data_IF_241230931852
#
_entry.id   IF_241230931852
#
_cell.length_a   1.000
_cell.length_b   1.000
_cell.length_c   1.000
_cell.angle_alpha   90.00
_cell.angle_beta   90.00
_cell.angle_gamma   90.00
#
_symmetry.space_group_name_H-M   'P 1'
#
loop_
_entity.id
_entity.type
_entity.pdbx_description
1 polymer ?
#
# COMPACT_ATOMS: atom_id res chain seq x y z
N UNK A 1 33.38 3.76 1.41
CA UNK A 1 32.28 2.41 2.27
C UNK A 1 31.15 3.11 2.87
N UNK A 2 31.07 4.21 3.10
CA UNK A 2 29.82 5.37 3.84
C UNK A 2 28.72 5.22 2.76
N UNK A 3 28.85 5.52 1.48
CA UNK A 3 28.01 5.43 0.48
C UNK A 3 27.08 4.41 0.66
N UNK A 4 27.95 2.56 0.83
CA UNK A 4 27.70 1.54 0.44
C UNK A 4 26.68 0.98 1.94
N UNK A 5 27.27 1.18 2.83
CA UNK A 5 26.15 1.77 4.39
C UNK A 5 24.85 2.22 4.13
N UNK A 6 24.33 3.53 3.16
CA UNK A 6 23.44 4.26 2.88
C UNK A 6 22.61 3.85 2.23
N UNK A 7 23.30 2.75 1.34
CA UNK A 7 22.20 2.32 0.17
C UNK A 7 22.00 1.02 0.42
N UNK A 8 22.82 0.07 1.60
CA UNK A 8 22.40 -1.64 2.07
C UNK A 8 20.99 -1.48 2.14
N UNK A 9 20.32 -0.60 3.19
CA UNK A 9 18.70 -1.23 3.71
C UNK A 9 17.97 -0.71 1.92
N UNK A 10 18.40 -0.29 1.26
CA UNK A 10 17.67 -0.10 0.24
C UNK A 10 17.53 -0.94 -1.04
N UNK A 11 18.70 -2.08 -0.84
CA UNK A 11 18.93 -3.09 -1.84
C UNK A 11 18.67 -4.62 -1.14
N UNK A 12 18.37 -4.51 -0.22
CA UNK A 12 17.94 -5.48 0.50
C UNK A 12 16.63 -6.49 0.00
N UNK A 13 17.10 -7.73 -1.00
CA UNK A 13 15.82 -8.61 -1.72
C UNK A 13 15.19 -8.93 -0.19
N UNK A 14 13.70 -9.06 -0.33
CA UNK A 14 13.02 -10.06 0.58
C UNK A 14 12.85 -11.09 0.45
N UNK A 15 13.68 -12.18 1.07
CA UNK A 15 13.44 -13.40 1.28
C UNK A 15 12.04 -14.02 1.27
N UNK A 16 12.13 -15.45 1.03
CA UNK A 16 10.66 -16.18 1.73
C UNK A 16 10.42 -16.33 3.53
N UNK A 17 11.85 -16.66 3.93
CA UNK A 17 11.96 -16.58 5.02
C UNK A 17 11.65 -15.46 5.78
N UNK A 18 12.42 -13.91 5.61
CA UNK A 18 11.91 -12.71 5.89
C UNK A 18 10.24 -12.52 5.52
N UNK A 19 9.44 -13.15 4.60
CA UNK A 19 7.93 -13.02 4.85
C UNK A 19 6.97 -13.88 5.67
N UNK A 20 7.95 -14.90 5.95
CA UNK A 20 7.51 -15.92 7.08
C UNK A 20 7.20 -15.49 8.09
N UNK A 21 8.76 -14.56 8.62
CA UNK A 21 8.86 -13.85 10.02
C UNK A 21 8.18 -12.91 10.29
N UNK A 22 8.25 -12.27 8.94
CA UNK A 22 6.43 -10.99 8.95
C UNK A 22 5.69 -11.53 9.69
N UNK A 23 4.83 -12.60 8.86
CA UNK A 23 3.66 -13.50 9.50
C UNK A 23 3.24 -13.85 10.84
N UNK A 24 4.18 -14.19 10.82
CA UNK A 24 4.95 -14.61 12.39
C UNK A 24 4.70 -14.09 13.64
N UNK A 25 5.22 -12.84 12.91
CA UNK A 25 5.31 -11.24 14.13
C UNK A 25 3.92 -10.82 14.17
N UNK A 26 3.30 -11.25 12.52
CA UNK A 26 1.87 -10.29 12.60
C UNK A 26 0.92 -11.10 13.63
N UNK A 27 0.87 -12.34 13.44
CA UNK A 27 0.27 -13.25 14.25
C UNK A 27 0.42 -13.23 16.03
N UNK A 28 1.84 -12.97 16.16
CA UNK A 28 1.94 -12.58 18.07
C UNK A 28 1.55 -11.45 18.22
N UNK A 29 1.16 -10.21 17.03
CA UNK A 29 1.06 -8.95 17.15
C UNK A 29 -0.25 -8.99 17.13
N UNK A 30 -1.23 -9.89 16.83
CA UNK A 30 -3.04 -10.00 16.37
C UNK A 30 -3.11 -9.35 15.43
N UNK A 31 -2.46 -8.72 14.75
CA UNK A 31 -2.76 -8.22 13.41
C UNK A 31 -3.14 -9.41 12.35
N UNK A 32 -4.03 -9.05 11.44
CA UNK A 32 -5.09 -10.04 10.34
C UNK A 32 -3.37 -9.23 8.94
N UNK A 33 -3.51 -10.91 8.49
CA UNK A 33 -2.67 -10.21 7.38
C UNK A 33 -3.31 -10.84 6.24
N UNK A 34 -3.05 -11.04 4.56
CA UNK A 34 -3.78 -11.89 3.55
C UNK A 34 -2.47 -11.72 2.66
N UNK A 35 -2.32 -12.70 1.83
CA UNK A 35 -1.57 -12.66 0.73
C UNK A 35 -2.33 -11.96 -0.27
N UNK A 36 -1.41 -11.24 -1.17
CA UNK A 36 -2.53 -11.05 -2.33
C UNK A 36 -2.01 -12.24 -3.63
N UNK A 37 -2.90 -11.85 -4.45
CA UNK A 37 -2.72 -12.79 -5.57
C UNK A 37 -1.91 -12.21 -6.58
N UNK A 38 -1.66 -10.78 -6.66
CA UNK A 38 -0.82 -9.70 -7.41
C UNK A 38 -0.53 -8.63 -6.45
N UNK A 39 -0.86 -7.53 -6.92
CA UNK A 39 -0.21 -6.43 -6.06
C UNK A 39 -0.50 -5.78 -5.44
N UNK A 40 -0.65 -5.92 -3.86
CA UNK A 40 -0.72 -6.02 -3.06
C UNK A 40 -1.69 -4.47 -2.52
N UNK A 41 -1.79 -3.12 -3.38
CA UNK A 41 -2.13 -2.23 -3.70
C UNK A 41 -3.07 -2.30 -4.27
N UNK A 42 -3.35 -3.15 -5.32
CA UNK A 42 -4.64 -3.75 -6.18
C UNK A 42 -5.57 -4.18 -5.04
N UNK A 43 -4.76 -5.60 -4.33
CA UNK A 43 -5.92 -6.33 -3.58
C UNK A 43 -6.49 -5.54 -2.16
N UNK A 44 -5.73 -4.56 -1.74
CA UNK A 44 -6.07 -3.76 -0.79
C UNK A 44 -7.21 -2.58 -1.42
N UNK A 45 -7.28 -2.30 -2.53
CA UNK A 45 -8.30 -1.33 -2.71
C UNK A 45 -9.27 -1.53 -3.51
N UNK A 46 -9.62 -3.09 -3.86
CA UNK A 46 -10.60 -4.30 -4.18
C UNK A 46 -11.16 -4.19 -2.34
N UNK A 47 -10.34 -4.41 -1.70
CA UNK A 47 -11.18 -4.59 -0.14
C UNK A 47 -11.94 -3.54 0.11
N UNK A 48 -11.49 -2.24 0.05
CA UNK A 48 -12.08 -1.02 0.50
C UNK A 48 -12.75 -0.13 -0.22
N UNK A 49 -13.12 -1.20 -1.65
CA UNK A 49 -14.12 -0.75 -2.52
C UNK A 49 -15.25 -1.74 -2.01
N UNK A 50 -15.41 -2.94 -1.32
CA UNK A 50 -16.12 -3.63 -0.84
C UNK A 50 -16.44 -3.15 0.39
N UNK A 51 -15.68 -2.15 1.52
CA UNK A 51 -16.00 -2.10 2.12
C UNK A 51 -15.14 -2.69 3.46
N UNK A 52 -14.61 -3.72 3.31
CA UNK A 52 -13.75 -4.71 3.91
C UNK A 52 -12.83 -3.88 4.75
N UNK A 53 -12.25 -2.97 4.68
CA UNK A 53 -11.33 -1.92 5.17
C UNK A 53 -11.84 -0.46 4.84
N UNK A 54 -11.83 0.38 5.44
CA UNK A 54 -12.01 1.72 5.40
C UNK A 54 -11.42 2.79 4.57
N UNK A 55 -10.13 1.91 4.51
CA UNK A 55 -8.96 2.79 3.88
C UNK A 55 -7.60 1.81 3.30
N UNK A 56 -7.49 2.40 2.40
CA UNK A 56 -5.51 1.83 2.35
C UNK A 56 -4.78 2.49 2.76
N UNK A 57 -3.93 2.39 3.02
CA UNK A 57 -2.79 3.06 3.81
C UNK A 57 -1.17 2.88 2.93
N UNK A 58 -1.16 3.60 2.10
CA UNK A 58 0.08 3.37 0.78
C UNK A 58 0.99 4.62 0.94
N UNK A 59 1.75 4.56 0.15
CA UNK A 59 2.15 5.70 -0.55
C UNK A 59 2.61 5.32 -1.79
N UNK A 60 2.27 4.96 -2.40
CA UNK A 60 2.44 4.36 -3.86
C UNK A 60 1.06 5.02 -4.54
N UNK A 61 0.72 5.81 -5.29
CA UNK A 61 -0.35 6.47 -5.79
C UNK A 61 -1.11 5.51 -6.73
N UNK A 62 -0.37 4.35 -6.91
CA UNK A 62 -1.31 3.35 -8.11
C UNK A 62 -2.45 2.95 -7.15
N UNK A 63 -2.61 2.78 -5.77
CA UNK A 63 -3.64 2.51 -4.95
C UNK A 63 -4.78 3.41 -5.74
N UNK A 64 -5.08 4.91 -6.52
CA UNK A 64 -6.05 5.48 -7.05
C UNK A 64 -6.08 5.04 -8.07
N UNK A 65 -5.30 3.97 -8.98
CA UNK A 65 -5.17 3.76 -9.89
C UNK A 65 -6.28 2.40 -9.87
N UNK A 66 -6.10 1.78 -9.24
CA UNK A 66 -7.10 0.65 -8.84
C UNK A 66 -8.24 1.04 -8.20
N UNK A 67 -7.92 1.92 -7.83
CA UNK A 67 -9.95 2.84 -7.69
C UNK A 67 -9.72 2.37 -6.15
N UNK A 68 -9.23 2.26 -4.81
CA UNK A 68 -9.20 2.64 -3.58
C UNK A 68 -9.91 3.77 -3.35
N UNK A 69 -11.39 3.78 -3.04
CA UNK A 69 -11.63 5.50 -2.61
C UNK A 69 -11.72 6.22 -1.75
N UNK A 70 -10.53 5.60 -0.68
CA UNK A 70 -10.12 6.19 0.68
C UNK A 70 -8.60 5.92 0.40
N UNK A 71 -7.23 6.42 0.35
CA UNK A 71 -6.12 6.85 0.79
C UNK A 71 -5.32 7.32 1.94
N UNK A 72 -4.82 6.46 2.49
CA UNK A 72 -4.06 7.25 3.29
C UNK A 72 -2.44 7.26 3.59
N UNK A 73 -1.75 8.02 2.64
CA UNK A 73 -0.71 8.74 2.64
C UNK A 73 0.24 9.16 3.96
N UNK A 74 1.43 8.79 4.33
CA UNK A 74 2.26 9.01 5.26
C UNK A 74 1.64 8.45 6.88
N UNK A 75 1.44 7.91 6.90
CA UNK A 75 0.38 7.17 7.90
C UNK A 75 1.69 6.97 9.30
N UNK A 76 2.59 5.74 8.63
CA UNK A 76 3.50 5.52 9.77
C UNK A 76 4.01 6.71 9.90
N UNK A 77 4.77 7.82 9.20
CA UNK A 77 5.37 8.86 9.18
C UNK A 77 4.81 9.94 9.92
N UNK A 78 3.64 9.67 10.36
CA UNK A 78 3.12 10.91 11.51
C UNK A 78 3.36 12.07 12.05
N UNK A 79 3.60 12.54 12.35
CA UNK A 79 4.76 13.55 13.46
C UNK A 79 5.85 13.58 13.35
N UNK A 80 6.69 12.92 12.32
CA UNK A 80 8.23 13.25 12.72
C UNK A 80 8.37 14.24 11.38
N UNK A 81 10.20 14.14 11.58
CA UNK A 81 10.23 14.94 11.07
C UNK A 81 11.25 15.07 9.78
N UNK A 82 11.11 15.27 8.54
CA UNK A 82 11.46 15.21 7.47
C UNK A 82 11.75 15.90 6.46
N UNK A 83 13.24 16.26 6.07
CA UNK A 83 13.36 17.53 4.86
C UNK A 83 13.35 18.94 6.13
N UNK A 84 13.43 19.20 6.91
CA UNK A 84 12.48 20.39 7.86
C UNK A 84 11.10 20.37 8.22
N UNK A 85 10.26 19.68 7.57
CA UNK A 85 8.61 19.83 7.72
C UNK A 85 8.37 18.54 8.12
N UNK A 86 7.24 18.88 9.28
CA UNK A 86 6.53 17.70 9.88
C UNK A 86 5.72 16.76 8.69
N UNK A 87 5.91 15.81 9.06
CA UNK A 87 5.31 15.09 8.16
C UNK A 87 3.19 14.66 8.88
N UNK A 88 2.63 15.03 7.85
CA UNK A 88 1.42 14.53 8.53
C UNK A 88 0.67 13.47 7.57
N UNK A 89 -0.06 12.26 8.12
CA UNK A 89 -1.11 11.90 7.60
C UNK A 89 -2.02 12.25 6.96
N UNK A 90 -1.94 12.30 5.64
CA UNK A 90 -3.22 12.27 4.34
C UNK A 90 -3.90 11.85 4.35
N UNK A 91 -5.22 11.88 4.21
CA UNK A 91 -6.78 11.33 3.18
C UNK A 91 -6.72 11.65 2.17
N UNK A 92 -6.58 11.26 1.05
CA UNK A 92 -6.86 11.47 -0.10
C UNK A 92 -8.55 10.65 -0.84
N UNK A 93 -9.11 11.36 -0.87
CA UNK A 93 -10.54 10.92 -1.45
C UNK A 93 -10.28 10.46 -3.13
N UNK A 94 -10.66 9.64 -3.96
CA UNK A 94 -10.56 8.76 -4.85
C UNK A 94 -11.67 10.27 -5.81
N UNK A 95 -12.95 9.91 -5.30
CA UNK A 95 -14.12 10.46 -6.05
C UNK A 95 -13.85 12.55 -5.67
N UNK A 96 -13.27 12.96 -4.83
CA UNK A 96 -12.89 14.36 -4.78
C UNK A 96 -11.85 14.64 -5.93
N UNK A 97 -10.97 13.63 -6.03
CA UNK A 97 -9.80 13.84 -6.69
C UNK A 97 -10.15 14.20 -8.30
N UNK A 98 -10.96 12.30 -8.66
CA UNK A 98 -11.64 12.94 -9.73
C UNK A 98 -12.71 13.96 -10.17
N UNK A 99 -13.28 14.85 -9.20
CA UNK A 99 -14.11 15.88 -9.25
C UNK A 99 -13.61 17.07 -9.46
N UNK A 100 -12.23 16.85 -8.71
CA UNK A 100 -11.19 18.55 -9.01
C UNK A 100 -10.98 18.51 -10.06
N UNK A 101 -10.35 17.03 -10.60
CA UNK A 101 -9.33 17.72 -12.03
C UNK A 101 -10.67 17.09 -13.06
N UNK A 102 -12.02 17.02 -13.05
CA UNK A 102 -13.41 16.57 -14.24
C UNK A 102 -12.70 15.98 -14.88
N UNK A 103 -12.28 14.43 -14.25
CA UNK A 103 -12.24 13.17 -15.13
C UNK A 103 -12.46 12.01 -14.41
N UNK A 104 -12.72 11.07 -15.63
CA UNK A 104 -13.40 9.43 -14.73
C UNK A 104 -12.03 8.90 -14.47
N UNK A 105 -12.32 7.71 -13.51
CA UNK A 105 -11.29 6.60 -13.59
C UNK A 105 -10.53 5.93 -14.24
N UNK A 106 -11.15 5.86 -15.47
CA UNK A 106 -10.57 4.93 -16.87
C UNK A 106 -9.60 6.31 -17.34
N UNK A 107 -10.09 7.50 -17.63
CA UNK A 107 -8.79 8.54 -17.75
C UNK A 107 -8.10 9.05 -16.91
N UNK A 108 -8.20 8.39 -15.62
CA UNK A 108 -7.43 8.56 -14.32
C UNK A 108 -5.85 7.46 -14.76
N UNK A 109 -6.37 6.76 -15.28
CA UNK A 109 -5.90 5.17 -15.62
C UNK A 109 -4.99 5.25 -16.75
N UNK A 110 -6.17 5.51 -17.67
CA UNK A 110 -5.48 6.26 -19.28
C UNK A 110 -4.24 7.19 -18.75
N UNK A 111 -4.24 7.86 -18.00
CA UNK A 111 -3.59 9.06 -17.31
C UNK A 111 -2.03 8.60 -17.38
N UNK A 112 -2.49 7.35 -16.12
CA UNK A 112 -1.32 6.61 -15.19
C UNK A 112 -0.38 6.15 -16.38
N UNK A 113 -1.10 5.20 -17.40
CA UNK A 113 -0.05 4.68 -18.17
C UNK A 113 0.69 5.53 -19.37
N UNK A 114 0.07 6.71 -19.40
CA UNK A 114 1.14 7.58 -20.72
C UNK A 114 1.94 8.26 -19.72
N UNK A 115 1.81 8.81 -17.91
CA UNK A 115 3.01 9.17 -17.73
C UNK A 115 4.08 8.17 -17.25
N UNK A 116 3.43 6.61 -17.13
CA UNK A 116 4.55 5.27 -16.56
C UNK A 116 3.87 5.01 -15.40
N UNK A 117 3.70 4.07 -15.33
CA UNK A 117 3.31 2.79 -14.20
C UNK A 117 4.46 1.82 -14.26
N UNK A 118 4.76 0.64 -13.13
CA UNK A 118 5.62 -0.29 -13.09
C UNK A 118 5.06 -1.39 -14.38
N UNK A 119 3.39 -1.19 -14.96
CA UNK A 119 3.56 -2.06 -16.01
C UNK A 119 3.99 -1.36 -17.60
N UNK A 120 4.05 -0.39 -17.18
CA UNK A 120 4.32 0.43 -18.74
C UNK A 120 5.00 2.14 -18.56
N UNK A 121 6.14 2.18 -18.96
CA UNK A 121 7.30 3.20 -19.43
C UNK A 121 6.66 4.43 -19.36
N UNK A 122 5.31 4.59 -19.80
CA UNK A 122 5.07 5.53 -20.46
C UNK A 122 5.26 6.09 -21.74
N UNK A 123 4.40 7.63 -22.09
CA UNK A 123 4.74 8.12 -23.43
C UNK A 123 5.78 9.46 -23.27
N UNK A 124 6.69 9.16 -23.84
CA UNK A 124 7.72 10.06 -24.39
C UNK A 124 7.46 11.48 -24.26
N UNK A 125 7.67 12.65 -23.16
CA UNK A 125 7.24 14.02 -23.27
C UNK A 125 5.54 14.07 -22.25
N UNK A 126 4.96 12.75 -22.21
CA UNK A 126 3.99 12.91 -21.39
C UNK A 126 4.07 12.68 -20.30
N UNK A 127 4.26 13.69 -19.64
CA UNK A 127 4.60 13.75 -17.69
C UNK A 127 2.79 14.30 -17.37
N UNK A 128 2.67 14.00 -16.30
CA UNK A 128 1.21 14.25 -15.38
C UNK A 128 0.26 15.20 -15.85
N UNK A 129 1.02 16.83 -15.88
CA UNK A 129 0.36 18.12 -16.40
C UNK A 129 0.02 17.59 -17.78
N UNK A 130 0.81 17.46 -18.60
CA UNK A 130 0.63 17.49 -20.52
C UNK A 130 -0.96 16.33 -20.17
N UNK A 131 -0.28 15.30 -19.64
CA UNK A 131 -1.61 14.17 -19.78
C UNK A 131 -2.72 14.50 -19.21
N UNK A 132 -3.15 15.04 -18.35
CA UNK A 132 -4.23 15.31 -17.59
C UNK A 132 -4.64 16.08 -18.70
N UNK A 133 -4.17 17.31 -19.24
CA UNK A 133 -4.49 18.12 -20.23
C UNK A 133 -5.17 17.38 -21.25
N UNK A 134 -4.24 16.27 -22.06
CA UNK A 134 -4.95 15.43 -23.32
C UNK A 134 -6.14 15.08 -22.67
N UNK A 135 -6.21 14.41 -21.71
CA UNK A 135 -7.11 13.39 -21.30
C UNK A 135 -7.92 14.48 -21.13
N UNK A 136 -8.22 15.87 -20.66
CA UNK A 136 -9.28 16.58 -20.26
C UNK A 136 -9.81 16.60 -21.60
N UNK A 137 -8.65 17.21 -22.91
CA UNK A 137 -9.16 17.95 -24.34
C UNK A 137 -9.85 16.66 -25.28
N UNK A 138 -9.42 15.40 -25.30
CA UNK A 138 -9.46 14.27 -26.03
C UNK A 138 -10.39 13.15 -25.38
N UNK A 139 -10.15 13.40 -24.51
CA UNK A 139 -11.12 11.85 -23.29
C UNK A 139 -10.52 10.81 -23.09
N UNK A 140 -9.56 10.34 -24.67
CA UNK A 140 -9.26 8.90 -24.35
C UNK A 140 -7.88 9.20 -24.54
N UNK A 141 -7.40 7.42 -24.01
CA UNK A 141 -5.97 7.54 -24.91
C UNK A 141 -5.46 7.30 -26.40
N UNK A 142 -6.89 6.77 -27.02
CA UNK A 142 -6.87 6.67 -28.41
C UNK A 142 -6.78 8.00 -28.89
N UNK A 143 -8.00 8.58 -28.78
CA UNK A 143 -7.40 9.91 -29.23
C UNK A 143 -6.25 10.96 -29.25
N UNK A 144 -5.66 10.99 -28.17
CA UNK A 144 -4.70 11.24 -27.50
C UNK A 144 -3.52 11.17 -28.51
N UNK A 145 -2.92 9.54 -28.83
CA UNK A 145 -2.03 9.31 -29.66
C UNK A 145 -2.67 9.71 -31.07
N UNK A 146 -4.06 9.37 -31.52
CA UNK A 146 -4.56 10.09 -33.28
C UNK A 146 -4.50 11.73 -33.20
N UNK A 147 -4.26 12.54 -31.58
CA UNK A 147 -4.01 14.02 -31.95
C UNK A 147 -2.47 14.54 -31.59
N UNK A 148 -1.59 13.62 -31.40
CA UNK A 148 -0.33 13.59 -30.93
C UNK A 148 1.39 12.49 -32.09
N UNK A 149 0.51 11.76 -32.61
CA UNK A 149 1.19 10.93 -33.77
C UNK A 149 1.59 9.97 -32.96
N UNK A 150 1.86 9.34 -31.67
CA UNK A 150 2.25 8.19 -31.03
C UNK A 150 1.37 6.92 -31.16
N UNK A 151 1.87 5.89 -31.22
CA UNK A 151 1.26 3.99 -31.35
C UNK A 151 1.47 3.72 -30.17
N UNK A 152 -0.27 3.20 -29.84
CA UNK A 152 -0.85 3.18 -28.67
C UNK A 152 0.34 1.61 -28.16
N UNK A 153 0.31 1.52 -26.93
CA UNK A 153 0.81 0.52 -26.24
C UNK A 153 0.26 -0.85 -26.87
N UNK A 154 1.30 -1.89 -27.45
CA UNK A 154 0.46 -3.06 -27.54
C UNK A 154 -0.23 -3.95 -27.00
N UNK A 155 -0.20 -3.46 -25.49
CA UNK A 155 -0.71 -4.09 -24.40
C UNK A 155 -2.24 -3.66 -23.35
N UNK A 156 -2.23 -2.40 -24.02
CA UNK A 156 -2.90 -1.43 -23.19
C UNK A 156 -3.97 -2.33 -22.59
N UNK A 157 -4.73 -2.84 -23.30
CA UNK A 157 -6.02 -3.12 -22.61
C UNK A 157 -5.99 -4.28 -21.79
N UNK A 158 -4.10 -5.02 -21.64
CA UNK A 158 -4.82 -5.63 -20.55
C UNK A 158 -4.36 -5.05 -19.45
N UNK A 159 -2.74 -3.92 -19.68
CA UNK A 159 -2.77 -3.12 -18.55
C UNK A 159 -3.61 -2.73 -17.89
N UNK A 160 -4.78 -1.95 -18.73
CA UNK A 160 -6.02 -1.18 -18.15
C UNK A 160 -6.88 -2.58 -17.18
N UNK A 161 -6.67 -3.34 -17.57
CA UNK A 161 -7.68 -4.50 -16.81
C UNK A 161 -6.94 -4.78 -15.56
N UNK A 162 -5.37 -4.28 -15.12
CA UNK A 162 -4.91 -4.98 -14.05
C UNK A 162 -5.55 -3.95 -13.03
N UNK A 163 -5.27 -2.76 -13.25
CA UNK A 163 -5.88 -1.73 -13.04
C UNK A 163 -7.60 -1.63 -12.89
N UNK A 164 -8.30 -2.05 -13.46
CA UNK A 164 -9.60 -1.52 -13.12
C UNK A 164 -10.42 -2.96 -13.16
N UNK A 165 -9.90 -4.07 -12.88
CA UNK A 165 -10.13 -5.65 -12.31
C UNK A 165 -9.62 -6.21 -12.12
N UNK A 166 -8.81 -5.71 -10.78
CA UNK A 166 -7.90 -6.43 -10.05
C UNK A 166 -8.25 -7.52 -9.49
N UNK A 167 -7.83 -8.92 -9.00
CA UNK A 167 -8.25 -9.79 -8.74
C UNK A 167 -8.18 -9.76 -7.29
N UNK A 168 -9.07 -10.23 -6.51
CA UNK A 168 -8.96 -10.82 -5.19
C UNK A 168 -8.33 -11.89 -4.21
N UNK A 169 -8.95 -12.59 -5.63
CA UNK A 169 -8.90 -14.66 -5.89
C UNK A 169 -9.66 -14.90 -4.32
N UNK A 170 -9.23 -15.75 -4.14
CA UNK A 170 -9.89 -16.22 -3.00
C UNK A 170 -9.00 -16.24 -1.82
N UNK A 171 -8.18 -15.55 -1.81
CA UNK A 171 -7.41 -15.21 -0.43
C UNK A 171 -8.14 -14.09 0.55
N UNK A 172 -8.50 -14.62 1.82
CA UNK A 172 -9.03 -14.42 2.56
C UNK A 172 -8.05 -13.75 4.45
N UNK A 173 -8.47 -12.00 4.77
CA UNK A 173 -7.44 -12.02 5.82
C UNK A 173 -8.00 -12.80 6.66
N UNK A 174 -6.00 -13.47 7.39
CA UNK A 174 -6.22 -14.11 8.77
C UNK A 174 -7.24 -13.34 9.91
N UNK A 175 -7.55 -14.41 10.87
CA UNK A 175 -8.29 -13.35 12.04
C UNK A 175 -7.82 -12.45 12.64
N UNK A 176 -8.29 -11.68 13.39
CA UNK A 176 -7.57 -10.94 13.80
C UNK A 176 -7.01 -10.98 15.72
N UNK A 177 -6.92 -11.12 16.24
CA UNK A 177 -6.41 -11.55 17.60
C UNK A 177 -5.93 -10.85 18.43
N UNK A 178 -5.97 -10.62 20.00
CA UNK A 178 -4.89 -10.04 20.72
C UNK A 178 -3.66 -10.53 20.70
N UNK A 179 -2.84 -9.00 20.58
CA UNK A 179 -1.21 -9.37 21.10
C UNK A 179 -0.59 -10.08 22.32
N UNK A 180 0.29 -10.80 22.08
CA UNK A 180 0.79 -12.12 22.86
C UNK A 180 2.18 -11.37 23.31
N UNK A 181 2.00 -10.72 24.54
CA UNK A 181 3.57 -10.15 25.29
C UNK A 181 4.45 -10.95 25.00
N UNK A 182 4.56 -12.15 25.88
CA UNK A 182 5.52 -12.82 26.05
C UNK A 182 6.28 -13.91 24.97
N UNK A 183 4.95 -13.63 23.78
CA UNK A 183 5.60 -14.18 22.57
C UNK A 183 6.44 -13.57 21.46
N UNK A 184 5.92 -11.74 21.88
CA UNK A 184 6.58 -10.82 20.85
C UNK A 184 8.25 -10.49 21.54
N UNK A 185 8.48 -10.43 23.04
CA UNK A 185 9.68 -10.52 23.76
C UNK A 185 10.15 -11.69 23.08
N UNK A 186 9.87 -12.83 22.92
CA UNK A 186 10.55 -14.36 22.72
C UNK A 186 11.19 -13.92 21.13
N UNK A 187 10.31 -13.52 20.42
CA UNK A 187 10.30 -13.45 19.16
C UNK A 187 11.65 -12.54 18.67
N UNK A 188 11.14 -11.66 19.21
CA UNK A 188 11.99 -9.64 18.66
C UNK A 188 13.74 -10.13 19.96
N UNK A 189 13.36 -10.19 20.92
CA UNK A 189 14.46 -10.04 21.78
C UNK A 189 15.38 -11.01 21.59
N UNK A 190 15.21 -12.53 22.34
CA UNK A 190 15.79 -13.69 21.88
C UNK A 190 16.19 -13.78 20.73
N UNK A 191 15.14 -14.09 19.55
CA UNK A 191 15.47 -14.53 18.49
C UNK A 191 15.98 -13.71 17.37
N UNK A 192 16.09 -12.03 17.55
CA UNK A 192 16.47 -11.51 16.62
C UNK A 192 17.21 -10.09 17.41
N UNK A 193 17.23 -10.41 18.88
CA UNK A 193 18.38 -9.20 19.48
C UNK A 193 18.02 -7.66 19.50
N UNK A 194 16.94 -7.59 19.47
CA UNK A 194 16.07 -6.57 19.55
C UNK A 194 16.38 -5.65 21.27
N UNK A 195 16.79 -4.71 20.92
CA UNK A 195 17.21 -4.00 22.70
C UNK A 195 15.43 -3.86 23.41
N UNK A 196 15.66 -3.95 24.20
CA UNK A 196 14.54 -4.35 25.67
C UNK A 196 13.49 -3.01 25.74
N UNK A 197 14.51 -1.84 25.10
CA UNK A 197 13.34 0.12 25.11
C UNK A 197 12.95 -0.33 23.85
N UNK A 198 13.13 -1.06 22.95
CA UNK A 198 12.40 -1.12 21.71
C UNK A 198 11.03 -1.79 21.52
N UNK A 199 11.00 -3.11 22.44
CA UNK A 199 10.15 -4.27 22.58
C UNK A 199 9.34 -3.29 23.44
N UNK A 200 9.61 -2.85 24.47
CA UNK A 200 8.78 -2.16 25.32
C UNK A 200 8.29 -1.12 25.10
N UNK A 201 8.75 -0.42 24.05
CA UNK A 201 7.92 0.57 23.08
C UNK A 201 7.14 0.27 22.62
N UNK A 202 7.13 -0.74 21.41
CA UNK A 202 6.22 -1.43 20.96
C UNK A 202 5.26 -2.22 21.71
N UNK A 203 5.26 -2.81 22.85
CA UNK A 203 4.05 -3.27 23.57
C UNK A 203 3.31 -2.14 24.42
N UNK A 204 3.89 -1.37 24.46
CA UNK A 204 3.46 -0.39 25.22
C UNK A 204 2.22 0.45 24.40
N UNK A 205 2.59 0.61 23.56
CA UNK A 205 1.68 0.99 22.17
C UNK A 205 0.40 0.09 21.55
N UNK A 206 0.56 -1.22 21.48
CA UNK A 206 -0.15 -2.37 21.75
C UNK A 206 -1.49 -1.98 22.77
N UNK A 207 -0.77 -2.13 24.19
CA UNK A 207 -1.57 -2.32 25.51
C UNK A 207 -2.17 -0.27 25.61
N UNK A 208 -1.68 0.22 25.17
CA UNK A 208 -2.63 1.98 24.73
C UNK A 208 -3.97 1.96 23.79
N UNK A 209 -3.30 1.25 22.82
CA UNK A 209 -4.39 0.75 22.07
C UNK A 209 -5.24 -0.54 21.73
N UNK A 210 -5.23 -1.10 23.39
CA UNK A 210 -6.23 -2.46 23.87
C UNK A 210 -6.19 -3.39 23.27
N UNK A 211 -5.17 -3.24 22.90
CA UNK A 211 -4.73 -4.83 21.99
C UNK A 211 -3.92 -5.95 22.57
N UNK A 212 -3.12 -5.98 23.34
CA UNK A 212 -2.96 -6.73 24.45
C UNK A 212 -3.82 -7.83 25.08
N UNK A 213 -3.39 -9.08 25.05
CA UNK A 213 -4.21 -9.92 25.82
C UNK A 213 -3.84 -9.69 27.29
N UNK A 214 -5.13 -9.31 27.96
CA UNK A 214 -5.19 -9.46 29.11
C UNK A 214 -4.66 -10.54 30.02
N UNK A 215 -3.24 -10.60 30.68
CA UNK A 215 -3.14 -11.92 31.32
C UNK A 215 -3.86 -12.76 32.21
N UNK A 216 -5.22 -12.26 32.77
CA UNK A 216 -6.62 -12.40 33.29
C UNK A 216 -7.60 -13.30 32.63
N UNK A 217 -7.52 -13.43 30.91
CA UNK A 217 -8.20 -13.93 30.10
C UNK A 217 -7.63 -15.36 29.66
N UNK A 218 -8.63 -16.12 30.01
CA UNK A 218 -8.57 -17.55 29.38
C UNK A 218 -8.33 -17.59 28.05
N UNK A 219 -7.32 -18.53 27.20
CA UNK A 219 -7.41 -18.65 26.16
C UNK A 219 -8.96 -19.24 25.42
N UNK A 220 -9.56 -18.98 24.39
CA UNK A 220 -11.07 -19.64 23.90
C UNK A 220 -10.56 -20.86 23.18
N UNK A 221 -9.21 -21.52 23.40
CA UNK A 221 -8.50 -22.74 23.14
C UNK A 221 -8.30 -23.55 24.70
N UNK A 222 -8.04 -23.14 25.60
CA UNK A 222 -8.15 -23.73 26.61
C UNK A 222 -9.16 -24.59 27.50
N UNK A 223 -10.40 -25.05 26.43
CA UNK A 223 -11.72 -25.96 26.03
C UNK A 223 -11.80 -27.15 25.81
#
# INVERSE_FOLDING_TARGET
>A
MEAAKKLGPQTAEYTPDMVQETKDLFDLMGVSWMEAPMEAEGAAAVMCSRGDVSAVASQDWDTLLYGSPVMVRNLTSHGTRRFGRVMRAERISLQDTLSEHGITREQLVDLGIMVGTDFHPGIKGIGPKTGLKLMKKHGTMEAVSEAKGFDLPEDLESVRGLFMDHPLGDSAPTATSRAVEEGIREFLQEGRGFSERRVDRAINRLADAGRLRSSSQPSLFDF
#
